data_IF_954916640313
#
_entry.id   IF_954916640313
#
_cell.length_a   1.000
_cell.length_b   1.000
_cell.length_c   1.000
_cell.angle_alpha   90.00
_cell.angle_beta   90.00
_cell.angle_gamma   90.00
#
_symmetry.space_group_name_H-M   'P 1'
#
loop_
_entity.id
_entity.type
_entity.pdbx_description
1 polymer ?
#
# COMPACT_ATOMS: atom_id res chain seq x y z
N UNK A 1 13.17 2.52 17.46
CA UNK A 1 13.46 2.32 15.83
C UNK A 1 12.79 2.42 15.10
N UNK A 2 12.34 3.29 13.83
CA UNK A 2 11.09 2.86 13.20
C UNK A 2 11.63 1.87 12.26
N UNK A 3 10.95 0.34 12.77
CA UNK A 3 10.55 -1.24 11.86
C UNK A 3 10.08 -0.17 10.84
N UNK A 4 10.62 -0.73 9.41
CA UNK A 4 10.47 -0.98 7.97
C UNK A 4 8.99 -2.08 8.54
N UNK A 5 7.65 -1.70 8.02
CA UNK A 5 6.69 -3.10 7.61
C UNK A 5 7.61 -4.25 6.78
N UNK A 6 7.32 -4.84 7.31
CA UNK A 6 7.15 -6.13 6.86
C UNK A 6 6.95 -5.79 5.18
N UNK A 7 7.16 -6.63 3.75
CA UNK A 7 6.31 -5.89 2.58
C UNK A 7 4.49 -6.71 3.03
N UNK A 8 4.24 -7.67 3.73
CA UNK A 8 3.40 -8.39 3.29
C UNK A 8 2.26 -7.57 4.41
N UNK A 9 2.60 -7.06 5.07
CA UNK A 9 1.57 -6.22 6.15
C UNK A 9 1.46 -4.91 5.36
N UNK A 10 2.37 -4.36 4.64
CA UNK A 10 2.24 -2.93 3.92
C UNK A 10 1.05 -3.56 2.65
N UNK A 11 1.61 -4.65 1.86
CA UNK A 11 0.19 -5.30 1.35
C UNK A 11 -1.33 -5.27 1.60
N UNK A 12 -1.17 -5.93 2.70
CA UNK A 12 -2.37 -6.02 3.69
C UNK A 12 -2.84 -4.73 3.70
N UNK A 13 -2.28 -3.86 3.77
CA UNK A 13 -3.17 -1.95 4.29
C UNK A 13 -3.65 -1.67 2.83
N UNK A 14 -2.72 -1.75 1.95
CA UNK A 14 -2.89 -1.23 0.61
C UNK A 14 -4.44 -2.06 0.57
N UNK A 15 -4.80 -3.52 0.84
CA UNK A 15 -5.94 -4.12 0.86
C UNK A 15 -7.19 -3.70 1.34
N UNK A 16 -6.98 -3.47 2.35
CA UNK A 16 -8.26 -3.27 3.15
C UNK A 16 -8.53 -1.37 3.18
N UNK A 17 -7.06 -0.85 2.98
CA UNK A 17 -8.02 0.70 2.22
C UNK A 17 -8.46 0.68 1.14
N UNK A 18 -7.92 0.00 -0.36
CA UNK A 18 -8.66 -0.50 -1.32
C UNK A 18 -10.42 -0.92 -1.08
N UNK A 19 -10.65 -1.95 -0.13
CA UNK A 19 -11.48 -2.31 0.30
C UNK A 19 -12.61 -1.54 0.60
N UNK A 20 -11.95 -0.58 1.72
CA UNK A 20 -12.80 0.29 2.57
C UNK A 20 -13.03 1.06 1.81
N UNK A 21 -12.64 2.24 0.99
CA UNK A 21 -12.62 3.21 0.45
C UNK A 21 -13.83 3.19 -0.84
N UNK A 22 -13.90 2.37 -1.48
CA UNK A 22 -14.85 2.06 -2.00
C UNK A 22 -15.15 2.99 -3.11
N UNK A 23 -14.04 3.98 -3.93
CA UNK A 23 -13.51 5.03 -5.05
C UNK A 23 -12.54 4.54 -4.81
N UNK A 24 -11.86 5.27 -6.33
CA UNK A 24 -10.55 5.48 -6.63
C UNK A 24 -9.67 5.97 -5.56
N UNK A 25 -8.52 5.43 -5.10
CA UNK A 25 -7.42 6.18 -4.29
C UNK A 25 -6.19 6.54 -5.01
N UNK A 26 -5.81 7.95 -5.03
CA UNK A 26 -4.77 8.37 -5.33
C UNK A 26 -3.04 7.49 -5.09
N UNK A 27 -2.05 7.37 -5.03
CA UNK A 27 -1.04 7.08 -5.08
C UNK A 27 -0.43 7.32 -3.60
N UNK A 28 -0.78 8.55 -3.17
CA UNK A 28 -0.75 9.15 -1.99
C UNK A 28 -0.96 8.99 -0.97
N UNK A 29 -2.34 8.81 -1.37
CA UNK A 29 -3.52 8.13 -0.46
C UNK A 29 -3.38 6.53 0.02
N UNK A 30 -2.74 6.01 -0.97
CA UNK A 30 -2.06 4.44 -0.62
C UNK A 30 -0.83 4.63 0.50
N UNK A 31 -0.01 5.43 0.06
CA UNK A 31 1.11 5.83 0.91
C UNK A 31 0.79 6.26 2.20
N UNK A 32 0.00 6.95 2.50
CA UNK A 32 -0.46 7.67 3.86
C UNK A 32 -0.90 6.27 4.74
N UNK A 33 -1.87 5.45 3.84
CA UNK A 33 -2.20 3.98 4.49
C UNK A 33 -1.58 3.04 4.58
N UNK A 34 -0.54 2.62 3.97
CA UNK A 34 0.23 1.95 4.08
C UNK A 34 1.45 2.35 4.80
N UNK A 35 1.92 3.51 5.60
CA UNK A 35 2.42 4.19 5.97
C UNK A 35 3.85 4.15 5.86
N UNK A 36 4.09 4.24 4.45
CA UNK A 36 4.96 4.46 3.66
C UNK A 36 5.27 5.44 2.78
N UNK A 37 6.61 5.96 2.86
CA UNK A 37 7.16 7.61 2.20
C UNK A 37 7.70 7.10 0.66
N UNK A 38 7.66 5.94 0.34
CA UNK A 38 8.73 5.75 -1.35
C UNK A 38 7.37 5.28 -1.99
N UNK A 39 7.31 6.11 -3.09
CA UNK A 39 6.55 6.12 -4.30
C UNK A 39 6.70 4.86 -5.14
N UNK A 40 7.86 4.22 -5.29
CA UNK A 40 8.69 3.38 -5.94
C UNK A 40 7.88 1.97 -5.36
N UNK A 41 8.34 1.66 -3.80
CA UNK A 41 7.75 0.75 -3.25
C UNK A 41 6.54 0.55 -3.05
N UNK A 42 5.00 1.34 -3.18
CA UNK A 42 3.99 1.53 -3.06
C UNK A 42 3.76 0.75 -4.78
N UNK A 43 4.30 1.44 -5.56
CA UNK A 43 4.22 1.02 -7.15
C UNK A 43 4.06 -0.42 -7.53
N UNK A 44 5.74 -0.85 -6.83
CA UNK A 44 5.81 -2.26 -6.96
C UNK A 44 4.76 -3.06 -5.91
N UNK A 45 4.38 -2.90 -4.84
CA UNK A 45 3.59 -3.87 -4.44
C UNK A 45 2.03 -3.68 -5.12
N UNK A 46 1.99 -3.02 -5.36
CA UNK A 46 0.48 -2.59 -5.99
C UNK A 46 0.83 -3.59 -7.70
N UNK A 47 1.40 -3.61 -8.12
CA UNK A 47 1.88 -4.53 -9.25
C UNK A 47 1.81 -5.87 -8.82
N UNK A 48 2.44 -6.19 -8.08
CA UNK A 48 2.29 -7.68 -7.30
C UNK A 48 1.35 -7.88 -7.01
N UNK A 49 0.60 -7.27 -6.33
CA UNK A 49 -1.07 -7.54 -5.41
C UNK A 49 -2.14 -8.04 -7.02
N UNK A 50 -1.35 -6.76 -8.27
CA UNK A 50 -2.64 -6.82 -9.01
C UNK A 50 -2.20 -8.20 -9.74
N UNK A 51 -0.97 -8.91 -9.81
CA UNK A 51 -0.78 -10.36 -10.49
C UNK A 51 -1.30 -11.57 -9.63
N UNK A 52 -1.82 -11.22 -8.55
CA UNK A 52 -2.29 -12.43 -7.40
C UNK A 52 -3.49 -12.74 -8.44
#
# INVERSE_FOLDING_TARGET
MPQSLPDSEISARIEAALYAAGRPLTINDLMRAAGINSKEKIVKLLNELIKK
#
